data_IF_951463660308
#
_entry.id   IF_951463660308
#
_cell.length_a   1.000
_cell.length_b   1.000
_cell.length_c   1.000
_cell.angle_alpha   90.00
_cell.angle_beta   90.00
_cell.angle_gamma   90.00
#
_symmetry.space_group_name_H-M   'P 1'
#
loop_
_entity.id
_entity.type
_entity.pdbx_description
1 polymer ?
#
# COMPACT_ATOMS: atom_id res chain seq x y z
N UNK A 1 -5.23 -13.50 -9.89
CA UNK A 1 -6.11 -14.34 -9.93
C UNK A 1 -6.03 -14.90 -8.61
N UNK A 2 -7.07 -15.34 -7.69
CA UNK A 2 -7.15 -15.83 -6.55
C UNK A 2 -8.65 -17.18 -6.87
N UNK A 3 -8.25 -18.28 -6.40
CA UNK A 3 -8.86 -19.25 -6.38
C UNK A 3 -9.10 -19.90 -4.68
N UNK A 4 -10.80 -19.92 -4.38
CA UNK A 4 -11.36 -20.54 -2.87
C UNK A 4 -11.72 -21.85 -3.60
N UNK A 5 -11.51 -22.87 -2.36
CA UNK A 5 -11.25 -24.39 -2.63
C UNK A 5 -12.27 -24.33 -1.40
N UNK A 6 -13.28 -25.55 -1.04
CA UNK A 6 -13.95 -26.37 -0.38
C UNK A 6 -13.24 -27.03 0.64
N UNK A 7 -13.66 -28.02 1.19
CA UNK A 7 -12.74 -29.07 2.03
C UNK A 7 -12.19 -30.15 1.12
N UNK A 8 -13.12 -30.55 0.13
CA UNK A 8 -13.03 -31.67 -0.50
C UNK A 8 -11.65 -30.97 -1.81
N UNK A 9 -11.85 -29.58 -2.01
CA UNK A 9 -10.19 -29.25 -3.06
C UNK A 9 -11.27 -28.67 -4.03
N UNK A 10 -12.55 -28.94 -4.04
CA UNK A 10 -13.64 -28.06 -5.26
C UNK A 10 -13.81 -26.42 -5.21
N UNK A 11 -13.48 -26.12 -6.62
CA UNK A 11 -13.14 -24.62 -7.00
C UNK A 11 -14.77 -24.22 -6.69
N UNK A 12 -14.70 -23.19 -5.36
CA UNK A 12 -16.07 -22.96 -5.00
C UNK A 12 -16.36 -21.21 -6.31
N UNK A 13 -14.87 -20.58 -6.27
CA UNK A 13 -14.54 -19.21 -6.68
C UNK A 13 -13.31 -18.94 -6.87
N UNK A 14 -13.85 -17.76 -8.49
CA UNK A 14 -12.50 -17.47 -9.08
C UNK A 14 -12.46 -15.97 -9.12
N UNK A 15 -11.65 -15.14 -8.07
CA UNK A 15 -11.72 -13.60 -8.05
C UNK A 15 -10.47 -13.48 -9.12
N UNK A 16 -10.75 -12.32 -10.26
CA UNK A 16 -10.29 -11.62 -11.03
C UNK A 16 -9.82 -10.09 -10.86
N UNK A 17 -8.38 -9.59 -10.45
CA UNK A 17 -8.22 -8.43 -10.38
C UNK A 17 -7.32 -7.80 -11.37
N UNK A 18 -7.77 -5.72 -11.60
CA UNK A 18 -6.73 -5.41 -12.47
C UNK A 18 -5.27 -5.36 -11.49
N UNK A 19 -4.41 -4.52 -12.26
CA UNK A 19 -2.92 -4.25 -12.10
C UNK A 19 -3.00 -3.28 -10.46
N UNK A 20 -4.05 -2.67 -10.06
CA UNK A 20 -4.01 -1.93 -8.87
C UNK A 20 -4.99 -2.93 -8.24
N UNK A 21 -5.38 -3.93 -7.85
CA UNK A 21 -6.28 -4.78 -7.05
C UNK A 21 -7.73 -4.25 -6.89
N UNK A 22 -8.45 -3.89 -8.04
CA UNK A 22 -9.44 -3.57 -8.20
C UNK A 22 -10.48 -4.91 -8.91
N UNK A 23 -11.03 -5.59 -7.81
CA UNK A 23 -11.78 -7.41 -8.51
C UNK A 23 -13.05 -6.26 -9.47
N UNK A 24 -12.31 -7.76 -10.77
CA UNK A 24 -13.33 -7.22 -11.78
C UNK A 24 -14.27 -8.32 -11.87
N UNK A 25 -15.20 -8.61 -10.83
CA UNK A 25 -15.85 -9.24 -10.37
C UNK A 25 -16.59 -8.92 -8.50
N UNK A 26 -17.83 -8.43 -8.30
CA UNK A 26 -18.05 -8.50 -6.80
C UNK A 26 -17.60 -9.89 -6.07
N UNK A 27 -17.08 -9.37 -4.82
CA UNK A 27 -16.48 -10.43 -4.14
C UNK A 27 -17.45 -11.18 -3.29
N UNK A 28 -17.76 -12.48 -3.58
CA UNK A 28 -19.47 -13.05 -2.83
C UNK A 28 -18.48 -14.02 -2.19
N UNK A 29 -17.06 -13.84 -1.65
CA UNK A 29 -16.49 -15.49 -1.13
C UNK A 29 -16.56 -14.88 0.30
N UNK A 30 -16.88 -15.93 1.28
CA UNK A 30 -16.74 -15.83 2.76
C UNK A 30 -15.36 -15.25 3.50
N UNK A 31 -14.46 -15.01 2.37
CA UNK A 31 -13.08 -14.35 3.11
C UNK A 31 -12.56 -13.26 2.75
N UNK A 32 -12.16 -12.48 4.11
CA UNK A 32 -11.83 -11.37 3.75
C UNK A 32 -10.47 -10.98 3.32
N UNK A 33 -10.05 -11.70 2.96
CA UNK A 33 -8.69 -11.85 1.86
C UNK A 33 -9.01 -11.82 0.96
N UNK A 34 -8.06 -10.79 -0.26
CA UNK A 34 -8.11 -10.39 -1.50
C UNK A 34 -7.26 -10.68 -2.19
N UNK A 35 -6.59 -9.12 -3.11
CA UNK A 35 -5.49 -8.73 -4.01
C UNK A 35 -4.60 -9.25 -3.03
N UNK A 36 -3.36 -9.76 -3.86
CA UNK A 36 -1.95 -9.94 -3.13
C UNK A 36 -2.35 -10.63 -1.94
N UNK A 37 -3.38 -11.40 -1.66
CA UNK A 37 -3.44 -11.80 -0.03
C UNK A 37 -3.58 -11.25 0.98
N UNK A 38 -3.98 -10.25 0.84
CA UNK A 38 -4.22 -8.95 1.83
C UNK A 38 -5.72 -9.20 2.27
N UNK A 39 -6.08 -8.57 3.62
CA UNK A 39 -7.21 -7.87 3.78
C UNK A 39 -8.08 -6.87 3.09
N UNK A 40 -8.86 -7.54 2.98
CA UNK A 40 -10.27 -6.04 2.16
C UNK A 40 -10.94 -5.66 3.19
N UNK A 41 -10.93 -4.26 3.35
CA UNK A 41 -12.22 -4.14 4.19
C UNK A 41 -13.01 -3.94 3.59
N UNK A 42 -14.62 -3.54 4.69
CA UNK A 42 -16.13 -3.01 3.83
C UNK A 42 -15.50 -1.85 3.14
N UNK A 43 -14.76 -1.09 3.10
CA UNK A 43 -14.62 0.47 2.70
C UNK A 43 -13.90 0.24 0.98
N UNK A 44 -13.64 -0.98 1.07
CA UNK A 44 -12.64 -1.64 -0.21
C UNK A 44 -11.06 -1.23 0.11
N UNK A 45 -10.55 -0.63 0.89
CA UNK A 45 -8.96 -0.32 1.38
C UNK A 45 -8.44 -1.85 1.78
N UNK A 46 -7.64 -1.89 0.96
CA UNK A 46 -6.45 -3.35 1.72
C UNK A 46 -5.27 -2.62 2.83
N UNK A 47 -5.48 -3.84 3.26
CA UNK A 47 -4.78 -3.62 4.83
C UNK A 47 -3.21 -4.55 4.47
N UNK A 48 -2.18 -3.36 4.04
CA UNK A 48 -0.99 -3.89 3.49
C UNK A 48 -0.10 -3.95 5.38
N UNK A 49 -0.78 -4.12 5.99
CA UNK A 49 -0.06 -3.88 7.37
C UNK A 49 0.50 -2.54 8.25
N UNK A 50 1.30 -2.07 7.78
CA UNK A 50 1.65 -0.90 7.97
C UNK A 50 1.01 0.38 7.64
N UNK A 51 0.07 0.09 6.37
CA UNK A 51 -0.50 1.17 5.59
C UNK A 51 -1.75 0.74 5.08
N UNK A 52 -2.95 1.18 4.86
CA UNK A 52 -4.15 1.63 3.81
C UNK A 52 -3.90 1.37 2.52
N UNK A 53 -3.97 0.93 1.37
CA UNK A 53 -3.74 1.16 0.22
C UNK A 53 -5.32 0.84 -0.38
N UNK A 54 -5.80 1.96 -1.32
CA UNK A 54 -7.13 2.45 -2.27
C UNK A 54 -6.84 1.82 -3.27
N UNK A 55 -6.99 0.24 -3.55
CA UNK A 55 -7.04 0.16 -5.00
C UNK A 55 -7.53 1.25 -6.35
N UNK A 56 -8.91 1.55 -5.93
CA UNK A 56 -9.73 2.13 -7.12
C UNK A 56 -8.46 3.95 -7.62
N UNK A 57 -7.67 4.02 -6.28
CA UNK A 57 -7.32 4.74 -6.79
C UNK A 57 -5.76 5.18 -6.74
N UNK A 58 -5.24 3.76 -6.98
CA UNK A 58 -3.91 3.72 -6.81
C UNK A 58 -2.62 4.04 -5.66
N UNK A 59 -3.56 4.85 -4.80
CA UNK A 59 -2.42 4.97 -3.78
C UNK A 59 -2.96 4.79 -2.24
N UNK A 60 -1.97 5.34 -1.42
CA UNK A 60 -2.08 4.93 0.01
C UNK A 60 -2.95 5.96 0.84
N UNK A 61 -3.47 5.34 1.62
CA UNK A 61 -4.67 6.58 2.68
C UNK A 61 -3.56 6.96 3.33
N UNK A 62 -2.38 7.06 3.65
CA UNK A 62 -1.30 8.07 4.52
C UNK A 62 -0.18 8.11 3.88
N UNK A 63 0.85 8.58 4.42
CA UNK A 63 2.12 9.40 3.84
C UNK A 63 2.65 7.74 4.75
N UNK A 64 3.80 7.54 3.98
CA UNK A 64 5.18 5.95 5.04
C UNK A 64 5.42 6.66 6.56
N UNK A 65 5.10 6.70 7.47
CA UNK A 65 5.38 6.30 8.34
C UNK A 65 6.99 6.95 8.53
N UNK A 66 8.20 6.43 8.13
CA UNK A 66 9.17 5.64 8.06
C UNK A 66 9.59 7.62 7.23
N UNK A 67 8.98 7.78 6.65
CA UNK A 67 8.99 9.78 6.07
C UNK A 67 9.15 10.59 6.84
N UNK A 68 7.43 10.56 7.59
CA UNK A 68 7.22 11.11 8.93
C UNK A 68 7.74 11.48 10.21
N UNK A 69 8.55 10.44 10.53
CA UNK A 69 8.85 10.24 11.47
C UNK A 69 10.71 11.06 11.51
N UNK A 70 10.70 11.92 10.21
CA UNK A 70 12.74 11.77 10.59
C UNK A 70 13.37 11.85 9.21
N UNK A 71 12.03 11.50 7.77
CA UNK A 71 13.14 11.69 6.60
C UNK A 71 13.21 13.35 6.49
N UNK A 72 15.01 13.06 7.11
CA UNK A 72 15.53 13.99 6.38
C UNK A 72 16.11 13.84 5.23
N UNK A 73 15.10 14.47 4.60
CA UNK A 73 15.46 14.97 2.84
C UNK A 73 16.66 15.56 2.77
N UNK A 74 17.82 14.90 2.15
CA UNK A 74 19.14 15.42 1.76
C UNK A 74 18.93 16.56 1.36
N UNK A 75 18.27 17.95 1.77
CA UNK A 75 18.58 18.99 2.05
C UNK A 75 19.75 19.72 2.65
N UNK A 76 20.08 19.18 3.59
CA UNK A 76 21.74 19.31 4.35
C UNK A 76 23.06 19.72 3.13
N UNK A 77 22.90 19.79 1.98
CA UNK A 77 23.50 20.26 0.85
C UNK A 77 23.36 21.63 0.57
N UNK A 78 21.97 22.14 1.13
CA UNK A 78 21.86 23.40 0.54
C UNK A 78 22.41 24.79 2.02
N UNK A 79 21.70 23.72 3.40
CA UNK A 79 22.33 24.00 4.33
C UNK A 79 24.30 24.61 4.90
N UNK A 80 24.99 23.54 3.75
CA UNK A 80 26.16 24.16 4.03
C UNK A 80 27.02 25.16 3.35
N UNK A 81 26.16 26.23 2.84
CA UNK A 81 26.76 27.31 1.78
C UNK A 81 26.41 28.33 2.87
N UNK A 82 26.17 28.85 4.36
CA UNK A 82 26.33 29.93 4.79
C UNK A 82 27.30 29.87 5.63
N UNK A 83 28.44 28.90 6.18
CA UNK A 83 29.42 28.76 7.06
C UNK A 83 30.52 28.75 6.65
N UNK A 84 31.03 29.25 5.01
CA UNK A 84 32.21 29.33 5.04
C UNK A 84 32.53 30.75 4.51
N UNK A 85 31.91 31.65 5.36
CA UNK A 85 32.39 33.49 5.08
C UNK A 85 32.67 33.71 5.77
N UNK A 86 33.16 33.83 7.25
CA UNK A 86 33.37 34.19 8.64
C UNK A 86 34.49 33.59 9.32
N UNK A 87 35.97 34.01 8.27
CA UNK A 87 37.14 33.63 9.01
C UNK A 87 38.10 34.56 7.66
N UNK A 88 38.84 35.27 7.66
CA UNK A 88 38.84 36.33 8.48
C UNK A 88 40.68 36.65 8.31
N UNK A 89 41.14 37.43 7.81
CA UNK A 89 42.45 38.01 7.23
C UNK A 89 42.77 37.94 6.43
#
# INVERSE_FOLDING_TARGET
MRFVLDSGGDLTHALNYDPYGVPLQPNTTNTTLGFTGEQTDPNELLYLRARYYHPKLGAFASVDPVLGLGGSTGLEWLSLRQRESRHGL
#
